data_IF_642676398839
#
_entry.id   IF_642676398839
#
_cell.length_a   1.000
_cell.length_b   1.000
_cell.length_c   1.000
_cell.angle_alpha   90.00
_cell.angle_beta   90.00
_cell.angle_gamma   90.00
#
_symmetry.space_group_name_H-M   'P 1'
#
loop_
_entity.id
_entity.type
_entity.pdbx_description
1 polymer ?
#
# COMPACT_ATOMS: atom_id res chain seq x y z
N UNK A 1 16.38 31.32 -15.34
CA UNK A 1 15.66 30.56 -16.53
C UNK A 1 14.17 29.96 -15.98
N UNK A 2 13.24 29.26 -16.05
CA UNK A 2 12.56 28.83 -15.67
C UNK A 2 12.50 27.31 -16.59
N UNK A 3 12.34 26.97 -15.27
CA UNK A 3 11.53 25.06 -15.87
C UNK A 3 10.16 25.15 -15.62
N UNK A 4 9.59 24.95 -16.80
CA UNK A 4 8.01 24.57 -17.06
C UNK A 4 8.12 22.93 -17.06
N UNK A 5 8.00 22.48 -16.05
CA UNK A 5 7.87 20.80 -15.64
C UNK A 5 6.40 20.90 -16.25
N UNK A 6 5.93 19.75 -17.00
CA UNK A 6 4.70 19.79 -17.80
C UNK A 6 4.03 19.05 -17.01
N UNK A 7 2.65 20.29 -16.74
CA UNK A 7 1.43 19.59 -16.15
C UNK A 7 0.69 18.54 -16.99
N UNK A 8 0.90 17.36 -16.80
CA UNK A 8 -0.01 16.32 -16.99
C UNK A 8 -1.55 16.52 -16.55
N UNK A 9 -2.07 17.36 -16.87
CA UNK A 9 -3.08 17.85 -16.72
C UNK A 9 -4.18 16.57 -18.14
N UNK A 10 -4.48 15.43 -17.85
CA UNK A 10 -5.48 15.05 -18.41
C UNK A 10 -6.92 15.40 -17.28
N UNK A 11 -7.47 16.07 -18.73
CA UNK A 11 -9.09 16.56 -17.49
C UNK A 11 -9.89 14.56 -17.52
N UNK A 12 -9.51 14.16 -16.12
CA UNK A 12 -10.70 13.04 -15.99
C UNK A 12 -12.17 13.80 -16.06
N UNK A 13 -12.93 13.67 -17.01
CA UNK A 13 -14.35 13.95 -17.07
C UNK A 13 -14.96 13.27 -16.06
N UNK A 14 -15.71 14.26 -15.41
CA UNK A 14 -16.43 13.61 -13.85
C UNK A 14 -17.18 12.57 -14.71
N UNK A 15 -17.02 11.32 -14.25
CA UNK A 15 -17.84 10.31 -15.01
C UNK A 15 -19.29 9.34 -14.25
N UNK A 16 -18.94 9.96 -12.65
CA UNK A 16 -19.87 9.98 -11.79
C UNK A 16 -19.48 8.21 -11.29
N UNK A 17 -18.42 7.67 -12.38
CA UNK A 17 -18.44 6.10 -11.70
C UNK A 17 -17.32 6.06 -10.50
N UNK A 18 -17.76 5.29 -9.56
CA UNK A 18 -17.23 4.99 -8.60
C UNK A 18 -15.78 3.91 -8.87
N UNK A 19 -14.59 4.51 -8.55
CA UNK A 19 -13.32 3.96 -8.72
C UNK A 19 -12.97 2.40 -7.84
N UNK A 20 -12.98 1.58 -7.59
CA UNK A 20 -12.86 0.97 -6.54
C UNK A 20 -12.20 -0.42 -7.74
N UNK A 21 -11.51 -1.54 -7.05
CA UNK A 21 -10.86 -1.87 -7.27
C UNK A 21 -9.40 -3.25 -7.09
N UNK A 22 -8.53 -3.53 -7.28
CA UNK A 22 -7.38 -4.25 -7.01
C UNK A 22 -6.31 -3.61 -7.89
N UNK A 23 -5.44 -2.69 -7.48
CA UNK A 23 -4.50 -2.19 -7.82
C UNK A 23 -2.89 -3.29 -7.96
N UNK A 24 -2.00 -2.47 -8.42
CA UNK A 24 -0.72 -3.39 -8.48
C UNK A 24 0.09 -1.51 -8.15
N UNK A 25 0.91 -1.42 -6.95
CA UNK A 25 1.52 -0.37 -6.59
C UNK A 25 2.60 -0.72 -6.61
N UNK A 26 3.82 0.40 -7.60
CA UNK A 26 5.41 0.25 -7.07
C UNK A 26 5.40 1.25 -5.80
N UNK A 27 5.95 0.16 -4.58
CA UNK A 27 6.38 0.92 -3.29
C UNK A 27 7.99 0.94 -3.42
N UNK A 28 8.12 2.32 -3.32
CA UNK A 28 9.76 2.50 -3.21
C UNK A 28 10.12 2.05 -1.65
N UNK A 29 11.55 2.26 -2.18
CA UNK A 29 12.38 1.63 -0.83
C UNK A 29 12.29 2.54 0.30
N UNK A 30 12.23 2.25 1.41
CA UNK A 30 12.50 2.60 2.79
C UNK A 30 11.71 3.36 3.44
N UNK A 31 10.20 2.56 2.95
CA UNK A 31 9.10 2.89 3.16
C UNK A 31 8.15 1.65 3.64
N UNK A 32 7.10 1.80 4.44
CA UNK A 32 6.42 0.48 5.25
C UNK A 32 5.79 0.27 4.04
N UNK A 33 4.72 -0.88 3.64
CA UNK A 33 3.49 -1.26 2.87
C UNK A 33 2.21 -0.47 3.37
N UNK A 34 2.35 -0.11 4.90
CA UNK A 34 1.07 0.54 5.33
C UNK A 34 1.86 2.52 5.06
N UNK A 35 2.47 2.61 4.83
CA UNK A 35 2.79 4.06 4.89
C UNK A 35 2.33 4.30 3.51
N UNK A 36 2.41 3.51 2.25
CA UNK A 36 2.48 3.56 1.33
C UNK A 36 0.73 3.92 0.98
N UNK A 37 0.27 3.16 1.87
CA UNK A 37 -1.38 3.31 1.67
C UNK A 37 -1.82 5.00 1.95
N UNK A 38 -1.29 5.21 3.23
CA UNK A 38 -1.55 6.44 4.01
C UNK A 38 -0.98 7.32 3.09
N UNK A 39 0.20 7.23 2.36
CA UNK A 39 0.40 8.62 1.43
C UNK A 39 -0.87 8.17 0.00
N UNK A 40 -0.65 7.69 -0.34
CA UNK A 40 -1.90 7.22 -1.24
C UNK A 40 -3.44 8.27 -0.46
N UNK A 41 -3.49 7.66 0.46
CA UNK A 41 -4.97 7.88 0.94
C UNK A 41 -4.82 9.85 1.14
N UNK A 42 -3.99 10.73 1.37
CA UNK A 42 -3.89 11.81 0.84
C UNK A 42 -3.79 12.53 0.09
N UNK A 43 -3.76 11.46 -1.02
CA UNK A 43 -4.01 11.85 -2.58
C UNK A 43 -5.77 11.97 -3.25
N UNK A 44 -6.48 10.77 -2.27
CA UNK A 44 -7.29 9.89 -3.13
C UNK A 44 -8.22 10.94 -2.21
N UNK A 45 -8.51 10.97 -0.95
CA UNK A 45 -9.36 11.83 -0.05
C UNK A 45 -10.11 13.17 -0.51
N UNK A 46 -8.90 14.22 -1.23
CA UNK A 46 -9.36 15.36 -1.77
C UNK A 46 -9.33 15.25 -3.00
N UNK A 47 -9.34 14.20 -3.81
CA UNK A 47 -9.26 13.97 -5.02
C UNK A 47 -10.88 14.14 -5.81
N UNK A 48 -11.33 14.69 -6.93
CA UNK A 48 -12.44 14.54 -7.45
C UNK A 48 -12.58 13.33 -7.61
N UNK A 49 -11.78 12.61 -8.58
CA UNK A 49 -11.88 11.41 -9.00
C UNK A 49 -12.58 10.26 -8.10
N UNK A 50 -12.20 10.07 -6.90
CA UNK A 50 -12.81 9.54 -5.87
C UNK A 50 -14.08 10.01 -4.73
N UNK A 51 -14.67 11.61 -5.09
CA UNK A 51 -15.45 12.14 -4.85
C UNK A 51 -16.71 11.17 -4.47
N UNK A 52 -17.09 10.98 -5.86
CA UNK A 52 -18.56 9.88 -5.65
C UNK A 52 -18.27 8.47 -5.16
N UNK A 53 -17.05 7.75 -4.64
CA UNK A 53 -16.71 7.17 -3.69
C UNK A 53 -17.05 7.84 -2.31
N UNK A 54 -16.93 9.18 -1.88
CA UNK A 54 -16.70 9.62 -0.40
C UNK A 54 -18.36 9.84 -0.13
N UNK A 55 -19.08 10.11 -1.42
CA UNK A 55 -20.29 10.63 -1.06
C UNK A 55 -21.32 9.48 -0.92
N UNK A 56 -21.25 8.32 -1.59
CA UNK A 56 -21.56 6.95 -1.19
C UNK A 56 -21.77 6.73 0.05
N UNK A 57 -20.31 6.83 0.54
CA UNK A 57 -20.15 6.02 1.90
C UNK A 57 -20.59 7.09 3.34
N UNK A 58 -20.64 8.72 2.71
CA UNK A 58 -21.81 9.85 3.49
C UNK A 58 -23.22 9.37 3.79
N UNK A 59 -23.78 8.90 2.21
CA UNK A 59 -24.97 8.62 2.51
C UNK A 59 -25.57 7.37 3.29
N UNK A 60 -24.37 6.24 3.09
CA UNK A 60 -24.57 5.25 4.04
C UNK A 60 -24.54 5.49 5.71
N UNK A 61 -24.03 6.89 5.74
CA UNK A 61 -23.81 7.06 7.61
C UNK A 61 -25.02 7.72 7.98
N UNK A 62 -25.32 8.58 6.62
CA UNK A 62 -26.86 9.08 6.78
C UNK A 62 -27.72 8.32 7.44
N UNK A 63 -27.99 7.36 6.57
CA UNK A 63 -29.19 6.04 6.44
C UNK A 63 -28.82 5.58 7.95
N UNK A 64 -27.72 5.71 8.59
CA UNK A 64 -27.46 4.65 9.51
C UNK A 64 -28.36 5.35 10.81
N UNK A 65 -28.67 3.65 11.28
CA UNK A 65 -29.91 4.07 12.56
C UNK A 65 -28.93 4.14 13.91
N UNK A 66 -30.00 5.03 14.81
CA UNK A 66 -28.94 5.68 15.93
C UNK A 66 -27.96 4.62 16.84
N UNK A 67 -28.31 3.24 16.85
CA UNK A 67 -27.43 2.26 17.52
C UNK A 67 -26.14 1.87 16.47
N UNK A 68 -26.60 2.13 15.15
CA UNK A 68 -25.48 1.69 13.93
C UNK A 68 -24.17 3.26 14.31
N UNK A 69 -24.53 4.02 14.12
CA UNK A 69 -24.22 5.65 14.29
C UNK A 69 -23.23 5.47 16.00
N UNK A 70 -23.85 4.64 17.03
CA UNK A 70 -23.41 5.09 18.52
C UNK A 70 -22.20 4.22 18.15
N UNK A 71 -22.25 2.93 17.30
CA UNK A 71 -20.90 1.90 17.64
C UNK A 71 -20.13 2.06 16.65
N UNK A 72 -20.44 2.65 14.93
CA UNK A 72 -19.81 3.80 14.58
C UNK A 72 -18.36 4.78 15.33
N UNK A 73 -19.18 5.80 15.78
CA UNK A 73 -18.72 6.71 16.26
C UNK A 73 -17.60 6.62 17.71
N UNK A 74 -17.98 5.44 17.75
CA UNK A 74 -16.75 4.42 19.09
C UNK A 74 -15.37 3.84 17.96
N UNK A 75 -15.46 3.40 17.06
CA UNK A 75 -14.31 2.72 16.40
C UNK A 75 -14.03 3.79 15.39
N UNK A 76 -14.65 4.59 14.70
CA UNK A 76 -13.86 5.06 13.66
C UNK A 76 -14.53 6.76 13.68
N UNK A 77 -13.82 8.22 13.90
CA UNK A 77 -14.12 8.83 14.43
C UNK A 77 -13.83 9.79 13.03
N UNK A 78 -14.04 10.95 12.42
CA UNK A 78 -14.30 11.75 11.26
C UNK A 78 -15.24 11.33 10.37
N UNK A 79 -14.45 12.38 9.05
CA UNK A 79 -15.10 11.76 7.81
C UNK A 79 -14.62 10.73 7.06
N UNK A 80 -15.85 10.04 6.33
CA UNK A 80 -15.24 9.10 5.73
C UNK A 80 -14.16 8.88 4.90
N UNK A 81 -13.21 8.20 4.47
CA UNK A 81 -11.89 8.16 3.39
C UNK A 81 -12.15 6.95 2.70
N UNK A 82 -11.39 6.86 1.66
CA UNK A 82 -11.44 6.11 0.56
C UNK A 82 -10.63 4.81 1.15
N UNK A 83 -11.69 3.68 1.58
CA UNK A 83 -11.15 2.67 1.93
C UNK A 83 -9.52 2.00 1.04
N UNK A 84 -8.81 1.32 1.64
CA UNK A 84 -7.90 0.68 0.89
C UNK A 84 -7.25 0.05 2.55
N UNK A 85 -6.52 -1.51 1.38
CA UNK A 85 -5.82 -2.05 2.03
C UNK A 85 -4.72 -2.90 1.31
N UNK A 86 -3.46 -3.57 1.77
CA UNK A 86 -2.89 -4.54 0.71
C UNK A 86 -2.89 -6.09 0.84
N UNK A 87 -2.38 -6.36 0.15
CA UNK A 87 -3.04 -7.97 -0.49
C UNK A 87 -1.64 -8.65 -0.24
N UNK A 88 -0.95 -8.21 1.00
CA UNK A 88 0.41 -9.17 1.87
C UNK A 88 1.78 -8.01 1.97
N UNK A 89 2.20 -7.86 3.10
CA UNK A 89 3.59 -6.68 3.17
C UNK A 89 4.58 -7.17 2.38
N UNK A 90 5.47 -6.03 1.96
CA UNK A 90 6.62 -6.17 1.10
C UNK A 90 7.28 -5.39 2.60
N UNK A 91 8.42 -5.77 2.92
CA UNK A 91 9.66 -5.56 3.53
C UNK A 91 9.89 -3.79 3.09
N UNK A 92 10.10 -3.02 4.26
CA UNK A 92 10.25 -1.59 3.87
C UNK A 92 11.70 -1.10 3.07
N UNK A 93 12.82 -2.27 3.45
CA UNK A 93 13.98 -2.01 2.16
C UNK A 93 13.67 -2.61 0.68
N UNK A 94 12.47 -3.36 0.56
CA UNK A 94 12.58 -4.10 -0.73
C UNK A 94 11.75 -3.01 -1.45
N UNK A 95 12.05 -3.64 -2.81
CA UNK A 95 11.08 -2.34 -4.17
C UNK A 95 10.09 -3.41 -4.62
N UNK A 96 9.70 -2.68 -5.32
CA UNK A 96 8.66 -3.57 -6.34
C UNK A 96 6.87 -3.91 -6.42
N UNK A 97 6.49 -4.58 -6.52
CA UNK A 97 5.15 -4.52 -6.72
C UNK A 97 4.16 -4.98 -5.29
N UNK A 98 3.86 -3.75 -4.49
CA UNK A 98 2.15 -4.10 -3.81
C UNK A 98 1.19 -3.92 -4.08
N UNK A 99 0.43 -4.61 -4.23
CA UNK A 99 -0.84 -5.25 -4.02
C UNK A 99 -2.02 -4.40 -3.28
N UNK A 100 -2.16 -3.53 -3.65
CA UNK A 100 -3.85 -2.50 -3.31
C UNK A 100 -4.88 -2.89 -3.57
N UNK A 101 -6.24 -2.98 -2.69
CA UNK A 101 -7.21 -3.20 -2.76
C UNK A 101 -8.22 -1.71 -2.53
N UNK A 102 -8.86 -1.24 -3.11
CA UNK A 102 -9.61 0.16 -3.01
C UNK A 102 -10.97 -0.50 -2.84
N UNK A 103 -11.68 -0.06 -1.95
CA UNK A 103 -13.65 -0.04 -2.05
C UNK A 103 -13.50 -1.74 -2.06
N UNK A 104 -14.60 -2.19 -2.74
CA UNK A 104 -15.38 -3.29 -2.94
C UNK A 104 -13.75 -4.52 -3.13
N UNK A 105 -12.61 -3.94 -3.90
CA UNK A 105 -11.13 -4.59 -4.08
C UNK A 105 -10.66 -5.02 -2.88
N UNK A 106 -11.04 -4.54 -1.85
CA UNK A 106 -10.17 -4.51 -0.47
C UNK A 106 -10.69 -6.31 -0.37
N UNK A 107 -12.29 -6.35 -0.77
CA UNK A 107 -12.46 -7.93 -0.64
C UNK A 107 -11.19 -9.46 -1.14
N UNK A 108 -10.58 -8.96 -2.31
CA UNK A 108 -9.85 -9.44 -3.01
C UNK A 108 -8.80 -9.84 -2.58
N UNK A 109 -8.10 -9.03 -1.46
CA UNK A 109 -6.92 -9.22 -1.10
C UNK A 109 -6.43 -10.42 -0.62
N UNK A 110 -6.98 -11.39 -0.13
CA UNK A 110 -7.09 -12.65 0.53
C UNK A 110 -6.65 -13.83 -0.59
N UNK A 111 -6.40 -13.47 -1.81
CA UNK A 111 -6.48 -14.26 -2.68
C UNK A 111 -4.92 -13.90 -3.31
N UNK A 112 -4.42 -12.66 -2.91
CA UNK A 112 -3.13 -12.67 -3.30
C UNK A 112 -2.08 -13.01 -2.25
N UNK A 113 -2.69 -13.25 -0.91
CA UNK A 113 -1.62 -14.23 0.04
C UNK A 113 -1.01 -14.94 -0.20
N UNK A 114 -2.17 -15.87 -0.81
CA UNK A 114 -1.51 -17.10 -1.20
C UNK A 114 -0.84 -17.29 -2.54
N UNK A 115 -0.84 -16.47 -3.04
CA UNK A 115 -0.25 -15.94 -4.71
C UNK A 115 1.22 -16.54 -4.88
N UNK A 116 1.76 -17.10 -5.67
CA UNK A 116 3.21 -17.14 -5.95
C UNK A 116 3.94 -15.65 -6.09
N UNK A 117 4.82 -15.53 -5.69
CA UNK A 117 5.95 -14.00 -5.68
C UNK A 117 7.18 -14.67 -5.82
N UNK A 118 7.62 -13.86 -6.85
CA UNK A 118 8.99 -13.99 -7.19
C UNK A 118 9.83 -12.51 -6.49
N UNK A 119 10.90 -12.63 -6.06
CA UNK A 119 12.03 -12.09 -5.57
C UNK A 119 13.16 -12.15 -6.59
N UNK A 120 14.03 -10.52 -6.37
CA UNK A 120 15.49 -10.24 -6.78
C UNK A 120 16.06 -9.89 -5.91
N UNK A 121 16.80 -10.66 -4.80
CA UNK A 121 18.00 -10.23 -3.89
C UNK A 121 19.15 -10.56 -4.65
N UNK A 122 19.97 -9.73 -3.40
CA UNK A 122 21.27 -9.74 -3.35
C UNK A 122 21.46 -10.27 -1.69
N UNK A 123 22.77 -11.47 -1.95
CA UNK A 123 22.58 -11.79 -0.16
C UNK A 123 24.41 -11.69 -0.45
N UNK A 124 24.89 -11.13 1.09
CA UNK A 124 25.77 -11.08 1.26
C UNK A 124 26.47 -12.42 2.41
N UNK A 125 27.74 -13.41 1.85
CA UNK A 125 27.79 -14.85 2.38
C UNK A 125 28.62 -14.44 3.80
N UNK A 126 29.02 -15.62 4.80
CA UNK A 126 29.68 -14.99 6.04
C UNK A 126 29.44 -13.96 7.24
N UNK A 127 28.16 -13.27 6.90
CA UNK A 127 27.61 -12.36 8.30
C UNK A 127 26.26 -12.53 8.02
N UNK A 128 26.23 -12.43 9.20
CA UNK A 128 24.65 -12.63 10.11
C UNK A 128 24.16 -11.23 10.62
N UNK A 129 22.86 -10.85 10.43
CA UNK A 129 22.50 -9.68 11.25
C UNK A 129 21.34 -9.95 12.19
N UNK A 130 20.90 -9.43 13.13
CA UNK A 130 19.74 -9.35 13.93
C UNK A 130 18.06 -9.57 13.08
N UNK A 131 18.05 -8.65 12.13
CA UNK A 131 17.31 -8.61 11.24
C UNK A 131 17.06 -9.20 9.81
N UNK A 132 18.42 -10.24 9.65
CA UNK A 132 18.39 -10.66 8.50
C UNK A 132 18.53 -10.01 7.36
N UNK A 133 18.63 -8.76 7.44
CA UNK A 133 18.83 -7.80 6.35
C UNK A 133 19.73 -7.35 6.50
N UNK A 134 20.62 -5.86 5.86
CA UNK A 134 21.39 -5.09 5.71
C UNK A 134 21.08 -3.57 7.18
N UNK A 135 19.58 -3.57 7.21
CA UNK A 135 19.88 -2.48 8.57
C UNK A 135 20.15 -3.16 9.84
N UNK A 136 20.22 -3.97 10.06
CA UNK A 136 20.59 -4.73 11.38
C UNK A 136 21.95 -5.03 12.09
N UNK A 137 22.21 -5.21 13.00
CA UNK A 137 23.69 -5.46 13.35
C UNK A 137 24.15 -6.24 13.02
N UNK A 138 25.35 -6.85 12.67
CA UNK A 138 26.33 -8.09 12.54
C UNK A 138 26.02 -8.66 13.73
N UNK A 139 25.93 -10.04 13.79
CA UNK A 139 25.42 -10.39 15.21
C UNK A 139 26.61 -11.92 14.88
N UNK A 140 26.73 -12.40 13.97
CA UNK A 140 28.17 -13.06 13.94
C UNK A 140 28.83 -13.16 12.29
N UNK A 141 29.91 -13.38 12.61
CA UNK A 141 31.25 -13.81 11.12
C UNK A 141 31.23 -14.78 11.20
N UNK A 142 31.59 -15.36 9.47
CA UNK A 142 32.45 -16.84 9.42
C UNK A 142 32.88 -16.38 8.16
N UNK A 143 33.84 -17.42 7.72
CA UNK A 143 34.53 -17.49 6.50
C UNK A 143 33.73 -18.21 5.32
N UNK A 144 33.94 -17.64 4.38
CA UNK A 144 32.99 -17.96 3.34
C UNK A 144 33.66 -17.90 2.01
N UNK A 145 35.22 -17.87 2.27
CA UNK A 145 36.21 -18.32 1.16
C UNK A 145 36.11 -19.71 -0.12
N UNK A 146 35.18 -20.79 0.95
CA UNK A 146 35.10 -21.89 0.35
C UNK A 146 34.16 -22.15 -0.40
N UNK A 147 32.88 -20.97 -0.50
CA UNK A 147 31.75 -20.84 -1.21
C UNK A 147 31.77 -20.78 -2.61
N UNK A 148 31.52 -21.28 -3.50
CA UNK A 148 31.83 -21.15 -5.06
C UNK A 148 30.39 -21.70 -5.79
N UNK A 149 30.83 -21.19 -7.56
CA UNK A 149 29.42 -21.11 -7.97
C UNK A 149 28.83 -23.04 -7.68
N UNK A 150 29.64 -23.51 -7.99
CA UNK A 150 29.08 -24.82 -8.03
C UNK A 150 28.75 -25.92 -6.66
N UNK A 151 29.01 -25.03 -5.41
CA UNK A 151 29.14 -25.34 -3.80
C UNK A 151 28.60 -24.57 -3.10
#
# INVERSE_FOLDING_TARGET
MSAKSCMFRSIMKDTGRILEGVFAIHKPQSISSAQVLRDIQTHFNPSTAFAPYLERELRLRDSESPNQKQKRSRRQRGPPQVKIGHGGTLDPLATGVLIAGIGKGTKDLQRFLECTKTYETVVLFGAETDTYDIVGKVVTRAPHSHVTKAK
#
